data_IF_441579959976
#
_entry.id   IF_441579959976
#
_cell.length_a   1.000
_cell.length_b   1.000
_cell.length_c   1.000
_cell.angle_alpha   90.00
_cell.angle_beta   90.00
_cell.angle_gamma   90.00
#
_symmetry.space_group_name_H-M   'P 1'
#
loop_
_entity.id
_entity.type
_entity.pdbx_description
1 polymer ?
#
# COMPACT_ATOMS: atom_id res chain seq x y z
N UNK A 1 -30.22 -15.12 21.86
CA UNK A 1 -28.99 -13.48 22.15
C UNK A 1 -27.88 -13.32 21.52
N UNK A 2 -27.56 -12.61 20.31
CA UNK A 2 -26.26 -12.81 19.70
C UNK A 2 -25.10 -12.31 20.41
N UNK A 3 -23.90 -12.92 19.60
CA UNK A 3 -22.90 -12.27 20.27
C UNK A 3 -22.82 -10.60 20.07
N UNK A 4 -22.69 -9.94 21.20
CA UNK A 4 -21.95 -8.56 21.23
C UNK A 4 -20.06 -8.58 21.32
N UNK A 5 -19.70 -7.39 20.11
CA UNK A 5 -18.27 -6.98 20.08
C UNK A 5 -18.15 -6.22 20.62
N UNK A 6 -17.33 -5.25 20.74
CA UNK A 6 -16.49 -3.96 20.87
C UNK A 6 -16.64 -2.76 19.73
N UNK A 7 -16.48 -1.67 19.74
CA UNK A 7 -15.88 -0.79 18.83
C UNK A 7 -14.63 -1.23 18.68
N UNK A 8 -13.72 -1.42 17.22
CA UNK A 8 -12.94 -1.42 16.74
C UNK A 8 -11.92 -0.06 17.63
N UNK A 9 -10.25 -0.76 18.07
CA UNK A 9 -9.29 -0.20 18.32
C UNK A 9 -7.87 0.06 18.43
N UNK A 10 -7.72 0.88 17.67
CA UNK A 10 -5.94 0.79 17.10
C UNK A 10 -5.08 0.19 17.99
N UNK A 11 -4.17 -0.92 16.67
CA UNK A 11 -3.39 -1.31 17.32
C UNK A 11 -1.85 -1.00 16.98
N UNK A 12 -1.06 0.47 17.74
CA UNK A 12 -0.29 1.03 17.53
C UNK A 12 -0.24 1.91 16.27
N UNK A 13 0.58 2.57 15.88
CA UNK A 13 0.78 3.80 14.59
C UNK A 13 0.67 2.84 13.46
N UNK A 14 -0.05 4.13 12.61
CA UNK A 14 -0.09 3.91 10.89
C UNK A 14 1.51 3.36 10.18
N UNK A 15 1.63 2.54 9.69
CA UNK A 15 2.88 1.96 9.05
C UNK A 15 3.58 3.08 8.39
N UNK A 16 2.86 4.00 8.14
CA UNK A 16 3.49 5.41 7.25
C UNK A 16 2.49 6.80 7.42
N UNK A 17 3.67 7.48 8.35
CA UNK A 17 3.31 9.03 8.06
C UNK A 17 3.00 9.87 6.80
N UNK A 18 3.21 9.25 5.89
CA UNK A 18 2.70 10.14 4.40
C UNK A 18 2.97 8.75 3.23
N UNK A 19 1.92 9.03 2.58
CA UNK A 19 1.49 8.36 1.38
C UNK A 19 0.43 6.94 1.59
N UNK A 20 -0.30 6.67 1.58
CA UNK A 20 -0.90 5.30 1.68
C UNK A 20 -0.49 4.44 2.89
N UNK A 21 -0.85 4.57 4.24
CA UNK A 21 -0.59 3.48 5.43
C UNK A 21 -1.70 2.58 5.43
N UNK A 22 -1.13 1.14 6.48
CA UNK A 22 -1.48 0.58 6.56
C UNK A 22 -1.73 0.84 9.24
N UNK A 23 -2.76 0.09 9.08
CA UNK A 23 -2.64 0.20 10.69
C UNK A 23 -3.62 -0.95 11.04
N UNK A 24 -3.17 -1.85 12.37
CA UNK A 24 -4.02 -2.50 12.80
C UNK A 24 -5.48 -2.46 13.80
N UNK A 25 -6.38 -2.86 13.70
CA UNK A 25 -7.50 -2.47 14.24
C UNK A 25 -7.69 -4.20 15.34
N UNK A 26 -8.38 -3.85 16.04
CA UNK A 26 -8.83 -4.77 17.16
C UNK A 26 -10.00 -4.44 18.00
N UNK A 27 -10.42 -5.63 18.54
CA UNK A 27 -11.91 -5.67 18.73
C UNK A 27 -12.36 -6.94 19.75
N UNK A 28 -12.63 -6.88 20.60
CA UNK A 28 -12.96 -7.53 21.63
C UNK A 28 -14.33 -8.40 22.27
N UNK A 29 -14.72 -9.46 22.54
CA UNK A 29 -15.97 -9.83 22.79
C UNK A 29 -16.03 -9.49 24.23
N UNK A 30 -17.55 -8.22 23.89
CA UNK A 30 -18.44 -7.65 25.39
C UNK A 30 -19.39 -9.36 25.78
N UNK A 31 -19.67 -9.70 25.08
CA UNK A 31 -20.72 -10.24 25.67
C UNK A 31 -20.69 -11.77 24.24
N UNK A 32 -20.30 -13.20 25.08
CA UNK A 32 -20.80 -14.15 24.04
C UNK A 32 -22.07 -14.68 23.78
N UNK A 33 -22.49 -15.23 22.83
CA UNK A 33 -24.07 -15.36 22.43
C UNK A 33 -24.54 -16.45 23.16
N UNK A 34 -25.66 -16.76 23.81
CA UNK A 34 -26.41 -17.34 24.04
C UNK A 34 -27.01 -19.02 23.34
N UNK A 35 -26.97 -19.80 23.66
CA UNK A 35 -27.72 -20.83 23.27
C UNK A 35 -29.19 -20.44 22.03
N UNK A 36 -28.66 -20.88 21.04
CA UNK A 36 -29.45 -20.31 19.60
C UNK A 36 -29.09 -18.87 18.66
N UNK A 37 -28.00 -18.40 19.26
CA UNK A 37 -27.42 -17.24 19.12
C UNK A 37 -26.28 -16.97 18.12
N UNK A 38 -26.14 -16.24 16.95
CA UNK A 38 -24.99 -15.78 16.29
C UNK A 38 -23.22 -15.91 17.37
N UNK A 39 -22.63 -16.73 17.10
CA UNK A 39 -21.12 -17.20 17.72
C UNK A 39 -20.37 -15.40 17.31
N UNK A 40 -19.67 -15.62 18.64
CA UNK A 40 -18.27 -14.27 18.15
C UNK A 40 -17.63 -14.97 17.32
N UNK A 41 -16.94 -16.10 17.26
CA UNK A 41 -15.98 -16.77 16.64
C UNK A 41 -16.57 -16.40 14.44
N UNK A 42 -17.87 -16.29 14.39
CA UNK A 42 -18.11 -16.01 13.24
C UNK A 42 -17.38 -14.69 12.53
N UNK A 43 -16.66 -13.98 13.47
CA UNK A 43 -16.79 -12.73 13.69
C UNK A 43 -14.63 -11.84 13.56
N UNK A 44 -14.17 -12.08 12.73
CA UNK A 44 -12.33 -11.74 12.77
C UNK A 44 -12.64 -10.23 14.25
N UNK A 45 -11.59 -10.40 14.89
CA UNK A 45 -11.24 -10.18 16.15
C UNK A 45 -10.00 -9.00 15.48
N UNK A 46 -9.32 -8.84 14.59
CA UNK A 46 -8.55 -8.17 14.32
C UNK A 46 -8.78 -7.78 12.72
N UNK A 47 -8.27 -6.89 12.19
CA UNK A 47 -8.08 -5.81 10.80
C UNK A 47 -7.21 -5.32 10.22
N UNK A 48 -6.89 -5.13 9.28
CA UNK A 48 -6.18 -3.95 8.91
C UNK A 48 -7.14 -2.87 7.93
N UNK A 49 -6.48 -1.91 7.98
CA UNK A 49 -7.50 -0.31 7.63
C UNK A 49 -6.31 0.54 6.98
N UNK A 50 -6.51 1.19 6.04
CA UNK A 50 -6.13 1.71 5.64
C UNK A 50 -5.88 3.42 6.54
N UNK A 51 -4.67 4.05 6.71
CA UNK A 51 -4.67 5.46 7.44
C UNK A 51 -3.61 6.31 6.84
N UNK A 52 -3.63 7.70 6.92
CA UNK A 52 -2.43 8.39 6.71
C UNK A 52 -2.64 8.79 4.87
N UNK A 53 -4.14 9.05 4.54
CA UNK A 53 -3.20 8.21 2.77
C UNK A 53 -2.80 10.11 1.95
N UNK A 54 -2.27 10.83 2.90
CA UNK A 54 -1.70 12.18 2.88
C UNK A 54 -0.76 12.13 1.85
N UNK A 55 -0.27 12.89 0.78
CA UNK A 55 0.91 12.62 0.06
C UNK A 55 1.90 12.63 0.34
N UNK A 56 3.33 12.34 0.43
CA UNK A 56 4.63 12.36 0.76
C UNK A 56 5.41 13.30 0.65
N UNK A 57 5.82 14.56 1.09
CA UNK A 57 6.22 15.69 0.73
C UNK A 57 7.20 15.40 -0.50
N UNK A 58 8.05 14.48 -0.20
CA UNK A 58 9.35 13.83 -1.32
C UNK A 58 8.67 12.27 -2.34
N UNK A 59 7.67 12.06 -2.14
CA UNK A 59 7.47 11.10 -3.05
C UNK A 59 7.34 12.09 -4.22
N UNK A 60 9.04 11.93 -5.02
CA UNK A 60 9.67 13.01 -6.05
C UNK A 60 8.81 12.41 -6.90
N UNK A 61 8.90 13.43 -7.70
CA UNK A 61 8.22 13.41 -8.92
C UNK A 61 8.86 12.43 -9.87
N UNK A 62 8.23 11.74 -9.73
CA UNK A 62 8.85 10.43 -10.43
C UNK A 62 8.01 10.34 -12.29
N UNK A 63 9.38 10.97 -13.09
CA UNK A 63 9.18 11.73 -14.13
C UNK A 63 7.83 10.70 -14.59
N UNK A 64 8.43 9.26 -14.90
CA UNK A 64 7.49 8.00 -15.47
C UNK A 64 6.60 8.34 -15.24
N UNK A 65 6.15 8.38 -13.35
CA UNK A 65 4.67 8.10 -13.19
C UNK A 65 4.33 9.50 -13.52
N UNK A 66 4.52 10.79 -13.76
CA UNK A 66 4.26 11.87 -13.84
C UNK A 66 4.25 11.80 -15.62
N UNK A 67 4.44 11.21 -16.55
CA UNK A 67 4.56 11.49 -18.06
C UNK A 67 3.08 10.49 -18.15
N UNK A 68 3.17 9.24 -17.23
CA UNK A 68 1.96 8.70 -17.78
C UNK A 68 0.59 8.99 -17.47
N UNK A 69 0.34 10.31 -16.50
CA UNK A 69 -0.78 10.71 -15.64
C UNK A 69 -1.04 12.29 -16.69
N UNK A 70 -0.24 12.83 -16.99
CA UNK A 70 0.08 13.81 -18.05
C UNK A 70 -0.42 13.71 -19.80
N UNK A 71 -0.18 12.84 -20.07
CA UNK A 71 0.08 12.40 -21.30
C UNK A 71 1.27 13.01 -21.95
N UNK A 72 2.50 13.62 -20.98
CA UNK A 72 3.12 13.75 -21.81
C UNK A 72 4.36 13.27 -21.91
N UNK A 73 4.84 12.76 -23.02
CA UNK A 73 5.92 11.89 -23.40
C UNK A 73 7.34 12.94 -22.74
N UNK A 74 7.97 12.24 -21.57
CA UNK A 74 9.30 12.99 -20.69
C UNK A 74 10.12 12.32 -21.28
N UNK A 75 10.71 12.90 -21.59
CA UNK A 75 11.79 12.35 -22.52
C UNK A 75 12.91 12.24 -21.66
N UNK A 76 13.17 11.20 -21.00
CA UNK A 76 14.42 10.71 -20.12
C UNK A 76 15.74 11.38 -20.18
N UNK A 77 16.09 11.22 -21.34
CA UNK A 77 17.19 11.69 -22.15
C UNK A 77 17.87 13.11 -21.64
N UNK A 78 16.86 14.10 -21.04
CA UNK A 78 16.99 15.42 -20.76
C UNK A 78 17.63 15.42 -19.61
N UNK A 79 17.64 14.34 -18.93
CA UNK A 79 17.91 13.64 -17.37
C UNK A 79 18.78 12.45 -16.79
N UNK A 80 19.41 12.14 -18.12
CA UNK A 80 20.86 11.38 -18.19
C UNK A 80 21.96 11.74 -17.96
N UNK A 81 22.61 12.22 -17.35
CA UNK A 81 24.36 12.69 -17.39
C UNK A 81 24.87 11.83 -18.10
N UNK A 82 24.73 10.57 -18.43
CA UNK A 82 25.61 9.77 -19.35
C UNK A 82 24.65 9.35 -20.11
N UNK A 83 24.54 8.74 -21.53
CA UNK A 83 24.28 8.90 -22.67
C UNK A 83 23.76 7.37 -22.75
N UNK A 84 24.86 6.64 -22.45
CA UNK A 84 24.85 5.00 -22.92
C UNK A 84 23.97 4.50 -21.55
N UNK A 85 23.84 4.39 -20.59
CA UNK A 85 22.57 4.08 -19.54
C UNK A 85 21.39 4.28 -19.45
N UNK A 86 21.02 5.19 -20.85
CA UNK A 86 19.52 5.67 -20.75
C UNK A 86 18.86 4.81 -22.03
N UNK A 87 19.66 3.83 -22.35
CA UNK A 87 18.84 2.98 -23.64
C UNK A 87 18.81 1.53 -23.17
N UNK A 88 18.20 1.30 -21.91
CA UNK A 88 18.24 0.11 -21.39
C UNK A 88 16.16 0.56 -20.75
N UNK A 89 15.93 1.42 -20.96
CA UNK A 89 14.28 1.50 -20.69
C UNK A 89 13.08 0.73 -21.90
N UNK A 90 13.81 0.53 -22.89
CA UNK A 90 12.84 0.18 -24.05
C UNK A 90 12.32 -1.30 -23.62
N UNK A 91 12.85 -2.13 -22.61
CA UNK A 91 13.17 -3.28 -22.44
C UNK A 91 11.78 -3.39 -21.13
N UNK A 92 11.61 -2.28 -20.51
CA UNK A 92 10.69 -2.79 -19.35
C UNK A 92 8.97 -2.78 -19.06
N UNK A 93 9.12 -3.14 -20.70
CA UNK A 93 7.09 -3.22 -21.39
C UNK A 93 7.03 -4.78 -20.69
N UNK A 94 7.98 -5.47 -20.06
CA UNK A 94 7.60 -6.93 -19.53
C UNK A 94 8.50 -7.52 -18.31
N UNK A 95 7.96 -6.66 -17.28
CA UNK A 95 8.10 -7.18 -15.78
C UNK A 95 8.66 -8.26 -15.39
N UNK A 96 10.24 -8.02 -15.32
CA UNK A 96 10.84 -9.50 -14.96
C UNK A 96 12.40 -8.65 -14.14
N UNK A 97 12.55 -8.47 -13.00
CA UNK A 97 13.64 -8.13 -12.83
C UNK A 97 14.47 -9.54 -12.63
N UNK A 98 15.30 -9.55 -13.76
CA UNK A 98 16.11 -10.92 -13.45
C UNK A 98 17.85 -10.31 -13.49
N UNK A 99 18.27 -10.19 -11.88
CA UNK A 99 19.72 -10.02 -11.95
C UNK A 99 20.35 -11.34 -12.54
N UNK A 100 21.08 -11.03 -13.71
CA UNK A 100 21.78 -11.54 -14.44
C UNK A 100 22.66 -10.16 -15.17
N UNK A 101 23.99 -10.16 -14.25
CA UNK A 101 25.20 -9.64 -14.90
C UNK A 101 25.21 -9.95 -16.31
N UNK A 102 25.64 -9.02 -16.86
CA UNK A 102 26.47 -9.73 -18.02
C UNK A 102 27.61 -9.43 -18.13
N UNK A 103 28.67 -10.24 -19.04
CA UNK A 103 29.87 -11.35 -18.81
C UNK A 103 30.92 -10.22 -18.14
#
# INVERSE_FOLDING_TARGET
ADCQLSAWLDNGPCSRSCGVGLQKQYRKVIRDAAVGGVSCEAFSLSKEVVCNPTPCPHAGFDPIAAGRFTGFDFDVSQYCDEPDLCARLEDVEAGHWRSEAAP
#
